data_IF_238793847087
#
_entry.id   IF_238793847087
#
_cell.length_a   1.000
_cell.length_b   1.000
_cell.length_c   1.000
_cell.angle_alpha   90.00
_cell.angle_beta   90.00
_cell.angle_gamma   90.00
#
_symmetry.space_group_name_H-M   'P 1'
#
loop_
_entity.id
_entity.type
_entity.pdbx_description
1 polymer ?
#
# COMPACT_ATOMS: atom_id res chain seq x y z
N UNK A 1 -9.48 -7.32 -12.87
CA UNK A 1 -9.64 -5.64 -12.95
C UNK A 1 -8.81 -4.76 -14.22
N UNK A 2 -9.62 -4.16 -14.98
CA UNK A 2 -9.69 -4.06 -16.43
C UNK A 2 -9.74 -2.34 -15.97
N UNK A 3 -8.51 -1.63 -16.92
CA UNK A 3 -8.56 -0.42 -16.92
C UNK A 3 -10.07 0.13 -17.76
N UNK A 4 -10.68 1.14 -17.17
CA UNK A 4 -11.94 1.99 -17.71
C UNK A 4 -11.31 2.58 -19.23
N UNK A 5 -10.50 2.82 -19.48
CA UNK A 5 -10.23 3.66 -20.53
C UNK A 5 -9.70 2.47 -21.55
N UNK A 6 -9.67 3.23 -23.12
CA UNK A 6 -9.03 2.69 -23.43
C UNK A 6 -7.59 2.63 -23.74
N UNK A 7 -6.94 1.00 -24.02
CA UNK A 7 -7.61 -0.18 -24.97
C UNK A 7 -8.12 -1.35 -23.47
N UNK A 8 -8.38 -0.47 -22.67
CA UNK A 8 -9.28 -1.12 -21.91
C UNK A 8 -8.67 -2.60 -21.14
N UNK A 9 -7.17 -2.29 -21.27
CA UNK A 9 -6.35 -3.93 -20.99
C UNK A 9 -6.10 -4.19 -19.65
N UNK A 10 -6.33 -5.23 -18.78
CA UNK A 10 -6.15 -5.66 -17.89
C UNK A 10 -4.92 -5.28 -17.17
N UNK A 11 -4.97 -4.72 -15.83
CA UNK A 11 -4.11 -4.58 -14.87
C UNK A 11 -2.76 -5.54 -14.79
N UNK A 12 -2.85 -6.65 -15.28
CA UNK A 12 -2.04 -7.75 -15.33
C UNK A 12 -1.12 -7.37 -16.97
N UNK A 13 -1.66 -7.00 -17.51
CA UNK A 13 -0.98 -6.80 -18.73
C UNK A 13 0.30 -6.44 -19.00
N UNK A 14 1.14 -6.22 -19.83
CA UNK A 14 2.25 -5.65 -20.36
C UNK A 14 2.32 -3.90 -20.90
N UNK A 15 1.78 -3.57 -20.19
CA UNK A 15 1.68 -2.02 -21.11
C UNK A 15 2.28 -1.22 -19.74
N UNK A 16 2.58 -0.09 -20.08
CA UNK A 16 3.38 0.57 -19.06
C UNK A 16 2.87 1.14 -17.54
N UNK A 17 1.41 1.24 -18.32
CA UNK A 17 0.45 1.58 -17.04
C UNK A 17 0.09 0.69 -16.55
N UNK A 18 0.16 -0.47 -16.55
CA UNK A 18 -0.04 -2.10 -16.06
C UNK A 18 1.22 -2.19 -14.89
N UNK A 19 2.42 -2.60 -15.44
CA UNK A 19 3.94 -2.47 -15.01
C UNK A 19 3.62 -1.51 -13.72
N UNK A 20 3.38 -0.11 -14.12
CA UNK A 20 3.51 1.00 -12.61
C UNK A 20 2.67 1.10 -12.14
N UNK A 21 1.33 0.36 -12.05
CA UNK A 21 0.29 0.17 -11.43
C UNK A 21 0.90 -1.18 -10.35
N UNK A 22 1.56 -2.65 -11.15
CA UNK A 22 1.92 -3.39 -9.92
C UNK A 22 3.01 -2.81 -9.40
N UNK A 23 3.96 -2.14 -9.68
CA UNK A 23 5.25 -1.45 -9.15
C UNK A 23 4.68 -1.00 -8.00
N UNK A 24 3.76 -0.30 -8.07
CA UNK A 24 3.12 0.91 -6.65
C UNK A 24 2.51 -0.62 -5.59
N UNK A 25 2.00 -1.37 -6.35
CA UNK A 25 1.10 -2.56 -5.24
C UNK A 25 2.64 -3.29 -4.80
N UNK A 26 3.67 -3.41 -5.44
CA UNK A 26 4.67 -4.41 -4.45
C UNK A 26 5.61 -3.10 -4.06
N UNK A 27 5.52 -1.58 -4.17
CA UNK A 27 6.25 -0.93 -3.11
C UNK A 27 5.07 -1.35 -1.89
N UNK A 28 4.02 -1.26 -1.54
CA UNK A 28 3.19 -1.24 -0.40
C UNK A 28 3.50 -2.69 -0.18
N UNK A 29 3.69 -3.94 -0.65
CA UNK A 29 3.51 -5.18 -0.42
C UNK A 29 5.32 -5.53 -0.01
N UNK A 30 6.26 -4.49 -0.05
CA UNK A 30 6.75 -5.18 -0.42
C UNK A 30 8.36 -5.63 1.46
N UNK A 31 7.64 -5.77 2.27
CA UNK A 31 7.64 -6.37 3.70
C UNK A 31 7.91 -7.57 3.53
N UNK A 32 6.33 -8.01 2.42
CA UNK A 32 6.20 -9.30 2.93
C UNK A 32 6.49 -10.47 2.11
N UNK A 33 6.88 -11.56 2.59
CA UNK A 33 7.64 -12.84 1.79
C UNK A 33 7.05 -12.55 0.54
N UNK A 34 7.69 -12.43 -0.60
CA UNK A 34 7.25 -13.07 -2.04
C UNK A 34 6.54 -14.20 -2.20
N UNK A 35 7.15 -15.37 -1.14
CA UNK A 35 6.57 -16.92 -1.01
C UNK A 35 4.68 -16.52 -0.26
N UNK A 36 4.69 -15.34 0.05
CA UNK A 36 3.43 -15.69 0.47
C UNK A 36 2.46 -14.86 -0.40
N UNK A 37 2.99 -13.59 -1.41
CA UNK A 37 2.44 -13.20 -1.96
C UNK A 37 1.14 -14.02 -2.94
N UNK A 38 1.05 -15.01 -3.06
CA UNK A 38 0.13 -15.82 -3.62
C UNK A 38 -0.90 -16.31 -2.49
N UNK A 39 -0.72 -16.52 -1.64
CA UNK A 39 -1.77 -16.74 -0.36
C UNK A 39 -2.33 -15.67 0.30
N UNK A 40 -1.97 -14.75 0.03
CA UNK A 40 -2.45 -13.00 0.10
C UNK A 40 -3.53 -13.15 -0.85
N UNK A 41 -3.07 -13.40 -2.26
CA UNK A 41 -3.83 -12.67 -3.40
C UNK A 41 -5.14 -13.98 -3.34
N UNK A 42 -5.12 -15.03 -2.57
CA UNK A 42 -6.30 -16.02 -2.74
C UNK A 42 -6.78 -15.98 -1.95
N UNK A 43 -6.70 -15.30 -0.17
CA UNK A 43 -7.54 -15.38 0.57
C UNK A 43 -8.07 -13.57 0.15
N UNK A 44 -7.69 -12.85 -0.35
CA UNK A 44 -8.22 -11.17 -0.89
C UNK A 44 -9.46 -11.61 -1.85
N UNK A 45 -9.03 -12.25 -2.70
CA UNK A 45 -10.19 -12.77 -3.73
C UNK A 45 -10.96 -13.55 -3.19
N UNK A 46 -10.55 -14.52 -2.16
CA UNK A 46 -12.23 -15.39 -1.55
C UNK A 46 -13.31 -14.13 -0.53
N UNK A 47 -12.34 -12.97 -0.33
CA UNK A 47 -12.71 -12.06 0.74
C UNK A 47 -14.00 -11.02 -0.28
N UNK A 48 -13.90 -11.22 -1.87
CA UNK A 48 -13.99 -10.34 -2.72
C UNK A 48 -13.84 -8.74 -2.41
N UNK A 49 -12.85 -8.60 -1.88
CA UNK A 49 -12.70 -6.82 -1.60
C UNK A 49 -11.35 -6.90 -2.90
N UNK A 50 -11.07 -7.51 -3.66
CA UNK A 50 -9.45 -7.63 -4.66
C UNK A 50 -9.70 -5.81 -4.96
N UNK A 51 -10.52 -5.43 -5.79
CA UNK A 51 -10.70 -4.23 -6.49
C UNK A 51 -10.24 -3.43 -5.37
N UNK A 52 -10.68 -2.96 -4.13
CA UNK A 52 -10.82 -1.92 -3.23
C UNK A 52 -9.22 -2.02 -2.43
N UNK A 53 -9.07 -3.34 -2.16
CA UNK A 53 -7.80 -3.43 -2.01
C UNK A 53 -6.88 -3.50 -2.77
N UNK A 54 -6.63 -3.77 -3.93
CA UNK A 54 -5.41 -3.35 -5.09
C UNK A 54 -5.11 -1.90 -5.20
N UNK A 55 -6.45 -1.08 -5.34
CA UNK A 55 -6.90 0.23 -5.47
C UNK A 55 -6.22 1.02 -4.28
N UNK A 56 -6.13 0.76 -3.09
CA UNK A 56 -5.99 1.05 -2.14
C UNK A 56 -4.02 1.07 -1.73
N UNK A 57 -3.65 -0.27 -2.09
CA UNK A 57 -2.18 -0.40 -1.97
C UNK A 57 -1.29 0.17 -3.03
N UNK A 58 -2.07 0.20 -4.35
CA UNK A 58 -1.35 1.21 -5.31
C UNK A 58 -1.36 3.00 -5.03
N UNK A 59 -2.50 3.03 -3.90
CA UNK A 59 -2.52 4.44 -3.65
C UNK A 59 -1.46 4.65 -2.73
N UNK A 60 -1.49 4.06 -1.41
CA UNK A 60 -0.22 4.07 -0.83
C UNK A 60 1.39 4.02 -1.28
N UNK A 61 1.77 2.63 -2.31
CA UNK A 61 2.51 2.80 -2.80
C UNK A 61 3.11 3.54 -3.79
N UNK A 62 2.23 4.24 -4.29
CA UNK A 62 2.20 5.59 -5.61
C UNK A 62 2.96 6.64 -4.75
N UNK A 63 2.07 7.46 -3.23
CA UNK A 63 2.38 8.21 -2.50
C UNK A 63 3.83 8.18 -2.38
N UNK A 64 4.27 7.14 -1.74
CA UNK A 64 5.84 6.88 -0.99
C UNK A 64 6.52 6.97 -2.28
N UNK A 65 6.65 6.23 -3.50
CA UNK A 65 7.25 6.58 -4.88
C UNK A 65 7.20 7.81 -4.93
N UNK A 66 6.46 8.53 -5.15
CA UNK A 66 6.04 10.44 -5.29
C UNK A 66 7.17 10.88 -4.22
N UNK A 67 7.15 10.54 -3.08
CA UNK A 67 7.67 11.48 -2.44
C UNK A 67 9.43 10.64 -2.47
N UNK A 68 9.54 9.59 -2.99
CA UNK A 68 11.08 9.38 -2.89
C UNK A 68 11.63 9.53 -3.89
N UNK A 69 11.08 10.28 -5.33
CA UNK A 69 11.42 10.93 -6.58
C UNK A 69 11.75 11.98 -6.43
N UNK A 70 10.39 12.79 -5.73
CA UNK A 70 11.07 14.09 -5.24
C UNK A 70 12.21 14.49 -4.27
N UNK A 71 12.41 13.53 -3.43
CA UNK A 71 13.47 13.85 -2.37
C UNK A 71 14.85 13.41 -3.03
N UNK A 72 15.04 12.21 -3.75
CA UNK A 72 16.33 11.74 -4.19
C UNK A 72 16.48 12.79 -5.24
N UNK A 73 15.71 13.25 -6.01
CA UNK A 73 16.24 14.59 -6.87
C UNK A 73 16.37 15.56 -6.20
N UNK A 74 16.79 15.69 -5.17
CA UNK A 74 16.58 17.43 -4.21
C UNK A 74 18.32 16.75 -2.74
N UNK A 75 18.37 15.64 -3.38
CA UNK A 75 19.22 14.92 -1.84
C UNK A 75 20.84 16.30 -1.58
N UNK A 76 20.68 16.55 -2.86
CA UNK A 76 22.48 17.06 -2.73
C UNK A 76 21.67 18.29 -2.69
N UNK A 77 20.81 19.38 -2.19
CA UNK A 77 20.22 20.93 -1.86
C UNK A 77 20.06 20.66 -0.44
N UNK A 78 19.45 19.52 0.02
CA UNK A 78 18.62 19.36 1.23
C UNK A 78 19.33 20.12 2.43
N UNK A 79 20.48 20.34 2.26
CA UNK A 79 21.45 21.12 3.18
C UNK A 79 21.15 22.56 3.08
N UNK A 80 20.21 23.42 2.15
CA UNK A 80 20.00 24.61 2.02
C UNK A 80 18.87 24.92 3.45
N UNK A 81 17.96 24.27 3.53
CA UNK A 81 16.82 23.73 4.38
C UNK A 81 16.95 24.62 5.35
N UNK A 82 16.41 25.36 5.83
CA UNK A 82 16.60 25.61 7.80
C UNK A 82 16.77 24.43 8.07
N UNK A 83 17.61 24.10 9.76
CA UNK A 83 17.58 23.24 10.51
C UNK A 83 16.53 22.49 10.98
N UNK A 84 14.77 23.88 11.56
CA UNK A 84 14.08 23.38 11.26
C UNK A 84 13.05 22.49 10.47
N UNK A 85 12.96 23.63 9.05
CA UNK A 85 12.17 22.48 8.10
C UNK A 85 13.18 20.57 7.69
N UNK A 86 14.60 20.99 7.95
CA UNK A 86 15.15 19.76 7.39
C UNK A 86 14.51 18.64 8.18
N UNK A 87 14.24 19.12 10.30
CA UNK A 87 14.10 18.06 11.53
C UNK A 87 11.90 17.69 11.34
N UNK A 88 11.81 18.68 10.10
CA UNK A 88 10.47 18.58 10.08
C UNK A 88 10.42 17.75 8.80
N UNK A 89 11.01 17.87 7.96
CA UNK A 89 11.09 16.73 6.78
C UNK A 89 11.81 15.54 6.95
N UNK A 90 12.45 15.34 8.04
CA UNK A 90 12.79 13.91 8.40
C UNK A 90 11.98 12.86 9.49
N UNK A 91 11.32 14.13 10.33
CA UNK A 91 9.96 13.61 11.30
C UNK A 91 8.48 13.13 9.96
N UNK A 92 8.47 13.65 9.05
CA UNK A 92 7.79 13.51 8.72
C UNK A 92 8.00 12.14 6.95
N UNK A 93 9.06 11.97 6.77
CA UNK A 93 9.48 10.82 6.30
C UNK A 93 9.63 9.29 6.83
N UNK A 94 9.73 9.70 8.15
CA UNK A 94 10.09 8.67 9.32
C UNK A 94 8.51 8.11 9.10
N UNK A 95 7.11 9.01 9.36
CA UNK A 95 5.91 8.75 9.71
C UNK A 95 5.56 7.95 8.29
N UNK A 96 5.93 8.73 7.26
CA UNK A 96 5.71 8.04 5.93
C UNK A 96 5.68 6.61 5.53
N UNK A 97 7.34 6.15 5.96
CA UNK A 97 7.83 5.06 5.91
C UNK A 97 6.95 3.82 6.96
N UNK A 98 6.50 4.14 7.91
CA UNK A 98 5.95 3.69 9.02
C UNK A 98 4.73 3.54 8.92
N UNK A 99 3.75 4.19 7.85
CA UNK A 99 2.63 4.10 7.54
C UNK A 99 2.81 2.58 6.60
N UNK A 100 3.64 2.27 6.29
CA UNK A 100 3.79 1.02 4.97
C UNK A 100 4.13 -0.17 6.26
N UNK A 101 4.71 0.33 6.72
CA UNK A 101 5.51 -1.08 8.04
C UNK A 101 4.05 -1.34 9.01
N UNK A 102 3.09 -0.87 9.26
CA UNK A 102 1.75 -0.92 9.64
C UNK A 102 0.60 -1.44 8.76
N UNK A 103 0.68 -1.20 7.58
CA UNK A 103 0.01 -1.64 6.40
C UNK A 103 0.53 -3.10 6.21
N UNK A 104 1.60 -3.56 6.13
CA UNK A 104 2.60 -4.56 6.15
C UNK A 104 2.15 -5.58 7.13
N UNK A 105 2.06 -5.18 8.72
CA UNK A 105 1.41 -5.92 9.79
C UNK A 105 0.49 -6.26 10.11
N UNK A 106 -0.60 -5.88 9.48
CA UNK A 106 -1.76 -5.62 8.87
C UNK A 106 -2.35 -7.04 8.15
N UNK A 107 -1.73 -7.00 6.89
CA UNK A 107 -1.49 -8.10 6.23
C UNK A 107 -0.91 -9.62 6.32
N UNK A 108 0.09 -9.22 7.27
CA UNK A 108 1.01 -10.76 7.73
C UNK A 108 0.20 -11.17 8.77
N UNK A 109 -0.65 -10.06 9.82
CA UNK A 109 -2.02 -10.73 10.68
C UNK A 109 -2.93 -11.17 9.74
N UNK A 110 -3.27 -10.82 8.61
CA UNK A 110 -4.19 -11.86 7.70
C UNK A 110 -3.67 -13.09 7.66
N UNK A 111 -2.72 -13.32 6.90
CA UNK A 111 -2.21 -14.15 6.49
C UNK A 111 -2.30 -15.66 7.83
N UNK A 112 -1.92 -14.89 8.89
CA UNK A 112 -1.48 -15.32 10.42
C UNK A 112 -3.46 -15.96 10.67
N UNK A 113 -4.03 -15.47 10.82
CA UNK A 113 -5.42 -15.18 11.19
C UNK A 113 -6.31 -16.18 10.03
N UNK A 114 -5.75 -16.37 9.01
CA UNK A 114 -6.19 -17.35 7.76
C UNK A 114 -5.53 -18.74 7.82
N UNK A 115 -4.30 -18.71 8.13
CA UNK A 115 -3.95 -19.83 8.44
C UNK A 115 -4.43 -20.68 9.80
N UNK A 116 -4.41 -19.82 10.96
CA UNK A 116 -5.58 -20.57 11.87
C UNK A 116 -6.47 -20.82 12.28
N UNK A 117 -7.17 -20.50 11.40
CA UNK A 117 -8.71 -20.51 10.48
C UNK A 117 -9.82 -19.93 11.85
N UNK A 118 -8.58 -18.67 12.59
CA UNK A 118 -9.34 -17.67 13.75
C UNK A 118 -10.43 -17.62 12.80
N UNK A 119 -11.30 -17.72 14.11
CA UNK A 119 -13.03 -16.60 14.08
C UNK A 119 -13.49 -17.94 12.45
N UNK A 120 -12.99 -18.87 12.19
CA UNK A 120 -13.86 -19.51 11.09
C UNK A 120 -13.25 -18.81 10.09
N UNK A 121 -12.09 -17.99 9.42
CA UNK A 121 -12.47 -17.12 8.13
C UNK A 121 -11.59 -18.20 7.25
N UNK A 122 -11.10 -19.17 7.44
CA UNK A 122 -10.58 -20.15 6.08
C UNK A 122 -12.17 -21.21 5.55
N UNK A 123 -12.93 -21.32 6.91
CA UNK A 123 -13.88 -22.55 6.60
C UNK A 123 -15.45 -21.31 5.62
N UNK A 124 -15.52 -20.64 6.50
CA UNK A 124 -16.82 -19.70 6.39
C UNK A 124 -16.03 -17.89 5.31
N UNK A 125 -16.47 -18.30 4.40
CA UNK A 125 -16.44 -16.44 3.45
C UNK A 125 -16.97 -15.10 3.82
N UNK A 126 -18.26 -15.36 4.66
CA UNK A 126 -19.11 -14.36 4.84
C UNK A 126 -18.60 -13.64 6.16
N UNK A 127 -17.71 -14.98 6.76
CA UNK A 127 -17.01 -14.48 8.20
C UNK A 127 -15.23 -13.49 7.90
N UNK A 128 -14.57 -14.44 6.70
CA UNK A 128 -13.37 -13.72 5.59
C UNK A 128 -13.62 -12.67 5.09
N UNK A 129 -15.06 -12.48 4.86
CA UNK A 129 -15.29 -10.81 3.71
C UNK A 129 -15.61 -9.79 5.23
N UNK A 130 -16.19 -10.09 5.93
CA UNK A 130 -16.32 -9.34 7.15
C UNK A 130 -15.15 -9.05 8.06
N UNK A 131 -13.76 -9.76 7.83
CA UNK A 131 -12.95 -9.74 8.86
C UNK A 131 -11.90 -8.82 7.72
N UNK A 132 -11.87 -8.93 5.90
CA UNK A 132 -10.75 -8.37 5.54
C UNK A 132 -11.65 -6.56 5.32
N UNK A 133 -12.47 -6.85 5.37
CA UNK A 133 -13.84 -5.28 5.60
C UNK A 133 -13.57 -4.70 6.78
N UNK A 134 -13.05 -5.02 7.68
CA UNK A 134 -12.56 -4.27 8.92
C UNK A 134 -10.99 -4.34 8.85
N UNK A 135 -10.07 -5.17 8.15
CA UNK A 135 -8.60 -4.71 8.04
C UNK A 135 -8.47 -3.70 6.76
N UNK A 136 -9.81 -3.67 5.68
CA UNK A 136 -9.55 -2.33 4.86
C UNK A 136 -9.78 -1.14 4.84
N UNK A 137 -10.61 -0.63 6.09
CA UNK A 137 -10.95 0.15 7.01
C UNK A 137 -10.09 0.88 7.68
N UNK A 138 -9.19 -0.03 8.04
CA UNK A 138 -8.15 0.07 8.83
C UNK A 138 -6.68 1.01 7.96
N UNK A 139 -6.77 -0.19 6.48
CA UNK A 139 -5.44 0.57 5.65
C UNK A 139 -6.11 1.63 5.02
N UNK A 140 -7.17 2.19 4.56
CA UNK A 140 -7.91 2.96 3.86
C UNK A 140 -7.42 3.92 4.85
N UNK A 141 -7.42 4.33 6.60
CA UNK A 141 -7.19 5.11 7.30
C UNK A 141 -5.80 5.74 7.23
N UNK A 142 -4.90 4.37 6.98
CA UNK A 142 -3.73 4.93 6.16
C UNK A 142 -2.86 5.31 5.38
N UNK A 143 -4.20 4.91 3.84
CA UNK A 143 -3.56 5.74 2.99
C UNK A 143 -3.96 7.06 2.60
N UNK A 144 -4.83 7.33 3.96
CA UNK A 144 -5.64 8.90 3.89
C UNK A 144 -3.99 9.69 4.59
N UNK A 145 -3.29 8.77 5.59
CA UNK A 145 -2.41 9.48 6.81
C UNK A 145 -1.34 9.89 5.15
N UNK A 146 -1.01 8.65 4.66
CA UNK A 146 0.36 8.60 4.02
C UNK A 146 -0.09 9.97 2.54
N UNK A 147 -1.27 10.22 2.20
CA UNK A 147 -1.75 11.53 1.43
C UNK A 147 -1.41 12.43 1.81
N UNK A 148 -1.63 12.84 2.93
CA UNK A 148 -1.34 14.02 3.74
C UNK A 148 0.18 14.24 4.18
N UNK A 149 0.87 12.94 4.50
CA UNK A 149 2.43 13.08 5.04
C UNK A 149 2.91 13.68 3.98
N UNK A 150 2.41 12.69 2.19
CA UNK A 150 3.16 13.33 1.30
C UNK A 150 3.01 14.64 0.45
N UNK A 151 1.81 15.46 1.08
CA UNK A 151 1.77 16.77 1.16
C UNK A 151 2.36 17.30 1.28
N UNK A 152 2.66 17.40 2.55
CA UNK A 152 3.18 18.07 3.62
C UNK A 152 5.06 17.97 3.73
N UNK A 153 5.30 17.14 2.93
CA UNK A 153 6.68 16.58 2.30
C UNK A 153 6.93 17.66 1.08
N UNK A 154 6.30 17.27 0.14
CA UNK A 154 6.04 17.83 -1.12
C UNK A 154 6.18 19.55 -1.10
N UNK A 155 5.88 20.27 -0.12
CA UNK A 155 5.36 21.56 0.70
C UNK A 155 6.63 22.46 1.01
N UNK A 156 7.67 21.69 1.56
CA UNK A 156 8.88 21.92 2.12
C UNK A 156 10.04 21.57 0.73
#
# INVERSE_FOLDING_TARGET
MAWSTSPNEDIADNTERSKRYRKYIYCTLNAIDTNKLKELSEIILLSGQTDNLLKIFKELGSAIDDVIASLYSKKDTLNELEILDLKNLKNLFEKLLSTKTVVSEILNQLLLDYKDDKDFIKTNNTKLKSHVYALLKQIIKKSEETEKLKSNIISI
#
